data_IF_994982003453
#
_entry.id   IF_994982003453
#
_cell.length_a   1.000
_cell.length_b   1.000
_cell.length_c   1.000
_cell.angle_alpha   90.00
_cell.angle_beta   90.00
_cell.angle_gamma   90.00
#
_symmetry.space_group_name_H-M   'P 1'
#
loop_
_entity.id
_entity.type
_entity.pdbx_description
1 polymer ?
#
# COMPACT_ATOMS: atom_id res chain seq x y z
N UNK A 1 16.52 1.26 -4.95
CA UNK A 1 16.01 0.15 -5.53
C UNK A 1 16.86 -0.43 -7.24
N UNK A 2 17.12 -1.26 -7.52
CA UNK A 2 17.66 -1.56 -8.70
C UNK A 2 16.17 -1.69 -9.55
N UNK A 3 15.94 -1.08 -10.52
CA UNK A 3 14.68 -1.42 -11.53
C UNK A 3 13.81 -2.41 -11.55
N UNK A 4 14.47 -3.48 -12.01
CA UNK A 4 14.23 -4.87 -12.35
C UNK A 4 13.24 -4.64 -10.73
N UNK A 5 13.96 -5.02 -9.69
CA UNK A 5 13.11 -5.06 -8.40
C UNK A 5 11.96 -3.89 -8.02
N UNK A 6 12.09 -2.69 -8.42
CA UNK A 6 10.65 -1.95 -8.05
C UNK A 6 9.43 -2.22 -9.29
N UNK A 7 9.85 -3.22 -10.30
CA UNK A 7 9.12 -3.56 -11.08
C UNK A 7 8.28 -5.03 -10.93
N UNK A 8 9.07 -5.50 -10.34
CA UNK A 8 8.83 -7.28 -9.51
C UNK A 8 7.46 -6.55 -8.70
N UNK A 9 8.28 -5.48 -7.47
CA UNK A 9 7.50 -4.93 -6.11
C UNK A 9 6.00 -4.44 -6.88
N UNK A 10 5.64 -3.58 -7.83
CA UNK A 10 4.47 -3.46 -7.97
C UNK A 10 3.80 -3.98 -8.53
N UNK A 11 4.46 -4.80 -9.59
CA UNK A 11 3.53 -6.66 -10.36
C UNK A 11 2.63 -6.98 -8.96
N UNK A 12 3.40 -7.27 -7.92
CA UNK A 12 2.83 -8.15 -6.43
C UNK A 12 1.59 -6.94 -6.18
N UNK A 13 2.15 -5.46 -5.95
CA UNK A 13 1.17 -4.72 -5.39
C UNK A 13 0.12 -4.63 -6.41
N UNK A 14 -0.23 -4.76 -7.53
CA UNK A 14 -1.18 -4.79 -8.58
C UNK A 14 -1.83 -5.97 -8.63
N UNK A 15 -1.38 -7.31 -8.20
CA UNK A 15 -2.11 -8.28 -7.48
C UNK A 15 -3.40 -8.04 -6.04
N UNK A 16 -2.52 -7.73 -5.18
CA UNK A 16 -3.73 -7.36 -4.50
C UNK A 16 -4.53 -5.90 -4.53
N UNK A 17 -4.05 -5.28 -5.12
CA UNK A 17 -5.03 -4.38 -5.61
C UNK A 17 -6.06 -4.63 -6.46
N UNK A 18 -5.71 -5.28 -7.71
CA UNK A 18 -6.99 -6.02 -8.23
C UNK A 18 -8.10 -6.89 -7.46
N UNK A 19 -7.45 -7.41 -6.58
CA UNK A 19 -8.31 -8.06 -5.41
C UNK A 19 -9.08 -7.19 -4.81
N UNK A 20 -8.69 -5.94 -4.50
CA UNK A 20 -9.59 -5.16 -4.00
C UNK A 20 -10.46 -4.43 -4.46
N UNK A 21 -9.90 -4.09 -5.56
CA UNK A 21 -10.81 -3.59 -6.52
C UNK A 21 -12.11 -4.98 -7.22
N UNK A 22 -11.92 -5.94 -7.15
CA UNK A 22 -13.08 -6.50 -7.72
C UNK A 22 -13.73 -7.04 -6.23
N UNK A 23 -13.18 -7.03 -5.02
CA UNK A 23 -14.55 -6.77 -3.62
C UNK A 23 -14.94 -5.62 -3.96
N UNK A 24 -14.79 -4.50 -4.26
CA UNK A 24 -15.53 -3.32 -4.74
C UNK A 24 -16.27 -3.49 -5.57
N UNK A 25 -16.32 -3.75 -6.87
CA UNK A 25 -17.08 -3.95 -8.02
C UNK A 25 -17.63 -4.69 -8.47
N UNK A 26 -17.38 -6.43 -8.44
CA UNK A 26 -17.85 -7.63 -8.24
C UNK A 26 -18.73 -7.91 -6.99
N UNK A 27 -18.09 -7.67 -5.90
CA UNK A 27 -19.20 -8.80 -4.64
C UNK A 27 -19.44 -6.87 -3.92
N UNK A 28 -19.45 -5.87 -4.21
CA UNK A 28 -20.27 -4.95 -3.84
C UNK A 28 -19.98 -4.46 -2.09
N UNK A 29 -19.00 -4.63 -2.30
CA UNK A 29 -17.92 -4.62 -0.58
C UNK A 29 -18.03 -2.80 -0.44
N UNK A 30 -18.40 -2.19 0.67
CA UNK A 30 -18.06 -0.62 0.70
C UNK A 30 -16.88 -0.83 0.65
N UNK A 31 -16.08 0.58 -0.04
CA UNK A 31 -15.03 0.89 -0.62
C UNK A 31 -13.98 0.99 1.06
N UNK A 32 -14.55 1.32 2.50
CA UNK A 32 -13.73 2.22 3.52
C UNK A 32 -13.48 0.41 4.14
N UNK A 33 -14.72 -0.54 4.31
CA UNK A 33 -14.44 -1.47 4.59
C UNK A 33 -12.94 -2.23 3.81
N UNK A 34 -13.13 -2.63 2.59
CA UNK A 34 -12.01 -3.09 1.98
C UNK A 34 -10.86 -2.73 1.89
N UNK A 35 -10.31 -1.61 1.72
CA UNK A 35 -9.37 -0.51 2.32
C UNK A 35 -8.99 -0.89 3.87
N UNK A 36 -9.93 -0.82 4.71
CA UNK A 36 -9.54 -1.09 6.20
C UNK A 36 -9.04 -2.35 6.35
N UNK A 37 -9.78 -3.30 5.60
CA UNK A 37 -8.75 -5.09 5.59
C UNK A 37 -8.11 -5.28 5.21
N UNK A 38 -7.51 -4.90 3.90
CA UNK A 38 -5.92 -4.64 3.05
C UNK A 38 -4.92 -3.72 4.27
N UNK A 39 -5.32 -2.70 4.72
CA UNK A 39 -4.74 -2.16 5.78
C UNK A 39 -3.94 -3.47 7.15
N UNK A 40 -5.37 -3.85 7.79
CA UNK A 40 -5.17 -4.83 8.86
C UNK A 40 -3.90 -6.31 7.56
N UNK A 41 -4.30 -6.55 7.12
CA UNK A 41 -3.67 -7.71 6.41
C UNK A 41 -2.56 -7.30 5.80
N UNK A 42 -2.48 -6.35 5.29
CA UNK A 42 -0.63 -5.93 5.39
C UNK A 42 -0.09 -5.98 6.60
N UNK A 43 -0.95 -5.17 8.24
CA UNK A 43 -0.13 -5.33 9.33
C UNK A 43 0.13 -6.78 9.65
N UNK A 44 -0.80 -7.75 9.35
CA UNK A 44 -0.72 -9.78 9.76
C UNK A 44 0.38 -10.06 9.18
N UNK A 45 0.56 -9.89 7.66
CA UNK A 45 1.48 -10.12 6.45
C UNK A 45 3.21 -9.74 6.93
N UNK A 46 2.97 -8.27 7.63
CA UNK A 46 4.14 -7.86 7.55
C UNK A 46 4.74 -8.58 9.22
N UNK A 47 3.80 -8.37 10.26
CA UNK A 47 4.18 -9.25 11.81
C UNK A 47 4.90 -10.46 11.56
N UNK A 48 3.91 -11.52 10.58
CA UNK A 48 4.52 -12.58 10.47
C UNK A 48 6.03 -12.69 9.81
N UNK A 49 6.39 -12.17 8.76
CA UNK A 49 7.71 -11.38 8.46
C UNK A 49 8.60 -11.12 8.89
N UNK A 50 8.16 -10.37 10.28
CA UNK A 50 9.12 -10.16 11.37
C UNK A 50 9.29 -11.37 12.00
N UNK A 51 8.48 -11.89 12.42
CA UNK A 51 8.26 -13.06 13.42
C UNK A 51 9.37 -14.45 12.72
N UNK A 52 8.87 -14.47 11.15
CA UNK A 52 9.65 -15.16 10.52
C UNK A 52 11.00 -15.50 10.34
N UNK A 53 11.63 -14.20 10.07
CA UNK A 53 13.07 -13.54 9.90
C UNK A 53 14.07 -13.44 11.64
N UNK A 54 12.93 -13.53 12.79
CA UNK A 54 13.32 -13.03 13.62
C UNK A 54 13.73 -13.94 14.83
N UNK A 55 15.02 -13.78 16.02
CA UNK A 55 15.25 -14.54 16.87
C UNK A 55 15.12 -14.72 17.82
N UNK A 56 14.58 -13.14 18.89
CA UNK A 56 13.89 -13.05 19.94
C UNK A 56 12.82 -11.44 19.25
N UNK A 57 11.74 -12.01 18.88
CA UNK A 57 10.57 -11.17 18.09
C UNK A 57 9.81 -10.44 19.04
N UNK A 58 10.22 -10.74 20.82
CA UNK A 58 9.90 -9.38 21.45
C UNK A 58 10.93 -8.34 21.84
N UNK A 59 11.93 -8.81 21.92
CA UNK A 59 13.18 -7.82 21.62
C UNK A 59 13.34 -6.90 20.06
N UNK A 60 12.58 -7.12 19.43
CA UNK A 60 13.29 -6.97 17.86
C UNK A 60 12.20 -5.75 17.16
N UNK A 61 10.77 -6.31 18.29
CA UNK A 61 9.06 -5.21 17.38
C UNK A 61 9.36 -4.30 17.61
N UNK A 62 9.90 -3.36 18.47
CA UNK A 62 9.70 -1.96 18.52
C UNK A 62 10.04 -1.45 17.38
N UNK A 63 11.99 -2.11 17.04
CA UNK A 63 12.41 -1.90 15.98
C UNK A 63 11.84 -1.97 14.51
N UNK A 64 11.11 -3.03 14.55
CA UNK A 64 10.29 -3.74 13.33
C UNK A 64 9.00 -2.38 13.05
N UNK A 65 8.02 -2.12 14.12
CA UNK A 65 7.31 -1.40 13.74
C UNK A 65 7.97 0.11 13.19
N UNK A 66 8.51 0.22 14.01
CA UNK A 66 9.30 1.68 13.39
C UNK A 66 9.69 1.75 11.96
N UNK A 67 10.56 0.64 11.57
CA UNK A 67 11.22 0.49 10.68
C UNK A 67 9.91 0.29 9.18
N UNK A 68 8.88 -0.49 9.74
CA UNK A 68 7.36 -0.40 8.74
C UNK A 68 6.47 0.56 8.52
N UNK A 69 6.24 1.60 9.27
CA UNK A 69 5.97 2.57 9.02
C UNK A 69 6.10 3.58 8.40
N UNK A 70 7.87 3.42 8.74
CA UNK A 70 8.32 4.50 7.84
C UNK A 70 8.10 4.45 6.22
N UNK A 71 8.54 3.00 6.01
CA UNK A 71 8.63 2.25 4.95
C UNK A 71 6.65 2.72 4.28
N UNK A 72 5.70 2.52 5.30
CA UNK A 72 4.17 2.99 4.60
C UNK A 72 4.01 4.27 4.37
N UNK A 73 4.74 5.09 5.09
CA UNK A 73 4.63 6.72 5.03
C UNK A 73 5.03 7.02 3.65
N UNK A 74 6.31 6.76 3.38
CA UNK A 74 6.97 7.06 2.00
C UNK A 74 6.23 6.40 1.09
N UNK A 75 5.65 5.52 1.04
CA UNK A 75 4.42 4.76 -0.03
C UNK A 75 3.06 5.87 -0.22
N UNK A 76 2.64 5.88 0.82
CA UNK A 76 1.51 6.52 0.99
C UNK A 76 1.36 8.23 0.62
N UNK A 77 2.42 8.90 1.28
CA UNK A 77 2.40 10.47 0.27
C UNK A 77 2.80 9.99 -0.68
N UNK A 78 4.05 9.37 -1.46
CA UNK A 78 3.91 8.88 -2.85
C UNK A 78 3.07 9.28 -3.71
N UNK A 79 1.97 8.18 -2.99
CA UNK A 79 0.55 7.33 -3.95
C UNK A 79 -0.53 9.11 -3.82
N UNK A 80 -0.36 9.74 -2.69
CA UNK A 80 -1.16 10.82 -1.99
C UNK A 80 -0.47 12.50 -3.39
N UNK A 81 1.08 12.56 -3.80
CA UNK A 81 1.28 13.32 -4.34
C UNK A 81 1.08 13.16 -5.93
N UNK A 82 1.35 11.45 -6.47
CA UNK A 82 0.45 11.36 -7.85
C UNK A 82 -0.86 11.76 -7.68
N UNK A 83 -1.84 11.18 -6.90
CA UNK A 83 -3.31 12.01 -6.98
C UNK A 83 -3.18 13.48 -7.13
N UNK A 84 -2.73 13.54 -6.26
CA UNK A 84 -2.57 15.55 -6.37
C UNK A 84 -2.33 16.11 -7.48
N UNK A 85 -1.42 15.42 -8.45
CA UNK A 85 -0.93 15.82 -9.41
C UNK A 85 -2.12 15.53 -10.68
N UNK A 86 -2.61 14.34 -10.53
CA UNK A 86 -3.33 13.45 -11.60
C UNK A 86 -4.84 14.82 -11.52
N UNK A 87 -5.12 14.99 -10.27
CA UNK A 87 -6.79 15.90 -10.13
C UNK A 87 -6.05 17.23 -10.62
N UNK A 88 -5.12 17.79 -10.42
CA UNK A 88 -4.62 19.50 -10.61
C UNK A 88 -4.20 19.33 -12.43
N UNK A 89 -4.03 18.60 -13.03
CA UNK A 89 -4.05 18.27 -14.31
C UNK A 89 -5.70 18.18 -15.03
N UNK A 90 -5.96 17.24 -14.45
CA UNK A 90 -7.86 17.09 -15.00
C UNK A 90 -8.29 18.47 -14.80
N UNK A 91 -8.23 19.46 -13.84
CA UNK A 91 -8.49 20.48 -14.09
C UNK A 91 -8.44 21.56 -14.89
N UNK A 92 -6.87 21.71 -14.79
CA UNK A 92 -6.70 22.48 -16.08
C UNK A 92 -7.32 22.34 -17.39
N UNK A 93 -7.08 20.79 -17.76
CA UNK A 93 -7.50 20.46 -18.92
C UNK A 93 -9.13 20.96 -19.23
N UNK A 94 -9.83 20.74 -17.85
CA UNK A 94 -11.47 20.91 -18.00
C UNK A 94 -11.57 22.83 -17.95
N UNK A 95 -10.50 23.85 -17.62
CA UNK A 95 -10.63 25.03 -17.47
C UNK A 95 -10.34 25.47 -19.26
N UNK A 96 -9.46 24.83 -19.72
CA UNK A 96 -8.79 25.02 -21.23
C UNK A 96 -10.20 24.84 -22.44
N UNK A 97 -11.37 24.22 -21.94
CA UNK A 97 -12.58 24.23 -23.07
C UNK A 97 -13.56 25.04 -22.53
#
# INVERSE_FOLDING_TARGET
MNKDAAVQLYKIADEFINLANDMVTEQNADLQNVGSALRYAAARFTAHETAYNSKDLAAEKDEAIKWFLNQYSEMLEENFDQHIAHYTKLAEEAESH
#
